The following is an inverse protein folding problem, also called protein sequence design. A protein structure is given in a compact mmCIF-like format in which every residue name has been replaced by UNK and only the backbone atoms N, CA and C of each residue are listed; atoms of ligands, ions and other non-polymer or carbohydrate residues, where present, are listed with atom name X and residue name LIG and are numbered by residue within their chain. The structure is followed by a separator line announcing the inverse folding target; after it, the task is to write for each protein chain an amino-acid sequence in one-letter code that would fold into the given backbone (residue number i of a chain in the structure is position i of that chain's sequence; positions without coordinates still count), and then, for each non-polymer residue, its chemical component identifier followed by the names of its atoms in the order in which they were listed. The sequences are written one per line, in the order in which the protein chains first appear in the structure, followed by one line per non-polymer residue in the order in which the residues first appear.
data_IF_695214649661
#
_entry.id   IF_695214649661
#
_cell.length_a   1.000
_cell.length_b   1.000
_cell.length_c   1.000
_cell.angle_alpha   90.00
_cell.angle_beta   90.00
_cell.angle_gamma   90.00
#
_symmetry.space_group_name_H-M   'P 1'
#
loop_
_entity.id
_entity.type
_entity.pdbx_description
1 polymer ?
#
# COMPACT_ATOMS: atom_id res chain seq x y z
N UNK A 1 12.13 -16.04 28.05
CA UNK A 1 12.25 -15.86 26.95
C UNK A 1 11.41 -16.53 25.86
N UNK A 2 11.59 -18.10 25.68
CA UNK A 2 11.05 -18.54 24.92
C UNK A 2 9.91 -18.25 24.60
N UNK A 3 8.65 -17.98 25.12
CA UNK A 3 6.85 -17.45 24.84
C UNK A 3 7.46 -15.97 24.48
N UNK A 4 8.07 -15.44 24.65
CA UNK A 4 8.52 -13.59 24.17
C UNK A 4 8.78 -13.88 22.71
N UNK A 5 9.76 -15.06 22.49
CA UNK A 5 10.32 -15.26 21.00
C UNK A 5 9.18 -15.76 19.81
N UNK A 6 8.51 -16.83 21.00
CA UNK A 6 7.51 -17.63 19.95
C UNK A 6 5.82 -16.36 19.54
N UNK A 7 5.97 -15.51 20.38
CA UNK A 7 4.68 -14.20 20.21
C UNK A 7 5.44 -13.28 19.45
N UNK A 8 6.90 -12.63 19.33
CA UNK A 8 7.18 -11.63 18.35
C UNK A 8 7.83 -11.98 17.43
N UNK A 9 8.27 -13.96 17.25
CA UNK A 9 8.53 -13.95 15.88
C UNK A 9 7.76 -13.98 14.39
N UNK A 10 6.51 -14.43 14.28
CA UNK A 10 5.19 -14.08 13.31
C UNK A 10 5.44 -11.96 13.26
N UNK A 11 5.33 -11.60 14.25
CA UNK A 11 5.39 -9.83 13.93
C UNK A 11 6.78 -9.25 13.40
N UNK A 12 7.97 -9.85 13.62
CA UNK A 12 9.06 -9.78 13.36
C UNK A 12 9.09 -10.03 11.85
N UNK A 13 8.35 -11.59 11.12
CA UNK A 13 8.55 -12.11 10.22
C UNK A 13 7.60 -11.00 8.66
N UNK A 14 6.23 -10.13 9.59
CA UNK A 14 5.25 -9.74 9.23
C UNK A 14 6.38 -8.47 8.36
N UNK A 15 6.69 -7.63 9.59
CA UNK A 15 7.76 -6.82 9.75
C UNK A 15 8.92 -6.63 8.13
N UNK A 16 9.68 -7.68 8.30
CA UNK A 16 10.43 -8.90 7.43
C UNK A 16 9.71 -8.49 5.95
N UNK A 17 8.68 -9.21 5.72
CA UNK A 17 7.87 -9.32 4.55
C UNK A 17 7.67 -7.71 4.08
N UNK A 18 6.99 -6.67 4.76
CA UNK A 18 6.69 -5.58 4.55
C UNK A 18 8.11 -4.70 4.10
N UNK A 19 8.91 -4.78 4.52
CA UNK A 19 10.21 -4.49 4.54
C UNK A 19 10.91 -4.55 3.28
N UNK A 20 11.05 -6.15 2.75
CA UNK A 20 11.49 -6.77 1.61
C UNK A 20 10.55 -6.51 0.06
N UNK A 21 9.01 -5.88 0.45
CA UNK A 21 8.86 -5.87 -1.14
C UNK A 21 8.79 -4.60 -1.55
N UNK A 22 9.54 -3.59 -1.07
CA UNK A 22 10.22 -2.00 -1.70
C UNK A 22 11.49 -2.75 -2.61
N UNK A 23 12.20 -3.03 -2.20
CA UNK A 23 13.84 -3.97 -2.65
C UNK A 23 13.09 -4.90 -3.81
N UNK A 24 12.39 -5.77 -3.56
CA UNK A 24 12.08 -6.94 -4.82
C UNK A 24 11.19 -5.94 -5.82
N UNK A 25 10.00 -4.96 -5.72
CA UNK A 25 9.46 -4.10 -6.47
C UNK A 25 10.66 -3.56 -7.42
N UNK A 26 11.50 -2.87 -6.42
CA UNK A 26 12.71 -2.15 -7.09
C UNK A 26 13.28 -3.16 -8.14
N UNK A 27 14.22 -4.00 -7.74
CA UNK A 27 14.40 -4.92 -8.36
C UNK A 27 14.19 -5.59 -9.52
N UNK A 28 12.43 -5.31 -10.03
CA UNK A 28 11.79 -5.55 -11.13
C UNK A 28 11.71 -5.00 -11.70
N UNK A 29 11.61 -3.54 -11.33
CA UNK A 29 11.28 -2.23 -12.30
C UNK A 29 12.68 -1.73 -12.52
N UNK A 30 14.07 -2.08 -12.08
CA UNK A 30 15.40 -1.78 -12.80
C UNK A 30 15.53 -3.02 -13.83
N UNK A 31 14.86 -3.82 -14.17
CA UNK A 31 15.19 -5.02 -15.59
C UNK A 31 14.01 -4.46 -16.57
N UNK A 32 13.37 -3.06 -16.55
CA UNK A 32 12.76 -2.94 -17.60
C UNK A 32 13.42 -2.36 -18.94
N UNK A 33 12.83 -2.19 -19.78
CA UNK A 33 13.16 -1.39 -21.22
C UNK A 33 14.44 -0.09 -20.51
N UNK A 34 13.90 0.69 -20.09
CA UNK A 34 14.46 1.69 -19.78
C UNK A 34 14.78 2.55 -17.97
N UNK A 35 15.59 1.42 -17.72
CA UNK A 35 15.34 1.08 -15.87
C UNK A 35 15.71 2.93 -14.85
N UNK A 36 16.14 3.70 -15.73
CA UNK A 36 16.27 5.00 -14.98
C UNK A 36 15.42 5.70 -15.05
N UNK A 37 14.33 5.79 -16.39
CA UNK A 37 12.98 6.43 -16.28
C UNK A 37 11.90 5.83 -15.29
N UNK A 38 12.03 4.34 -14.98
CA UNK A 38 10.76 3.93 -14.80
C UNK A 38 11.44 3.64 -13.37
N UNK A 39 12.49 3.48 -12.94
CA UNK A 39 12.83 3.86 -11.19
C UNK A 39 12.66 5.30 -10.90
N UNK A 40 13.13 5.79 -11.82
CA UNK A 40 12.78 7.78 -10.90
C UNK A 40 11.07 7.71 -11.24
N UNK A 41 10.07 7.06 -11.77
CA UNK A 41 8.85 7.07 -11.67
C UNK A 41 7.99 6.35 -10.43
N UNK A 42 8.35 5.10 -10.54
CA UNK A 42 8.27 4.36 -9.95
C UNK A 42 8.76 5.13 -8.36
N UNK A 43 9.98 5.71 -7.62
CA UNK A 43 10.27 5.71 -6.34
C UNK A 43 9.58 7.19 -6.21
N UNK A 44 9.62 8.37 -7.17
CA UNK A 44 9.04 9.42 -7.54
C UNK A 44 8.12 9.85 -7.37
N UNK A 45 6.97 9.41 -8.21
CA UNK A 45 5.57 9.64 -8.43
C UNK A 45 4.63 8.44 -7.73
N UNK A 46 4.76 7.47 -8.04
CA UNK A 46 4.02 5.67 -7.92
C UNK A 46 3.84 5.83 -6.23
N UNK A 47 5.22 5.40 -5.89
CA UNK A 47 4.88 5.03 -4.52
C UNK A 47 4.14 6.22 -3.45
N UNK A 48 4.39 7.28 -3.45
CA UNK A 48 4.62 8.11 -2.47
C UNK A 48 2.85 8.13 -3.10
N UNK A 49 1.95 8.76 -4.17
CA UNK A 49 0.62 8.30 -4.30
C UNK A 49 -0.10 7.49 -4.05
N UNK A 50 0.10 5.90 -4.39
CA UNK A 50 -0.07 5.14 -3.46
C UNK A 50 -0.12 5.23 -2.31
N UNK A 51 0.89 5.57 -1.41
CA UNK A 51 1.09 5.49 -0.11
C UNK A 51 0.12 6.83 0.48
N UNK A 52 -0.43 7.85 -0.04
CA UNK A 52 -1.72 8.88 -0.35
C UNK A 52 -3.33 8.00 -0.15
N UNK A 53 -3.02 7.16 -1.07
CA UNK A 53 -4.21 6.67 -1.06
C UNK A 53 -4.52 5.47 -0.46
N UNK A 54 -3.78 5.14 0.37
CA UNK A 54 -3.42 3.67 0.91
C UNK A 54 -3.55 4.30 2.70
N UNK A 55 -3.23 5.50 2.66
CA UNK A 55 -3.26 6.07 4.19
C UNK A 55 -4.76 6.29 4.98
N UNK A 56 -5.47 6.26 4.39
CA UNK A 56 -6.89 6.06 5.52
C UNK A 56 -7.13 4.32 5.86
N UNK A 57 -6.57 3.88 5.14
CA UNK A 57 -6.96 2.08 5.49
C UNK A 57 -5.86 1.50 6.26
N UNK A 58 -4.88 2.11 6.33
CA UNK A 58 -3.23 2.01 7.37
C UNK A 58 -3.89 1.72 8.66
N UNK A 59 -5.07 2.42 9.08
CA UNK A 59 -5.05 2.64 10.46
C UNK A 59 -6.76 1.68 10.54
N UNK A 60 -6.65 0.77 9.49
CA UNK A 60 -7.67 -0.01 9.93
C UNK A 60 -7.13 -1.16 10.44
N UNK A 61 -5.61 -1.62 10.87
CA UNK A 61 -5.29 -2.37 11.93
C UNK A 61 -5.25 -2.14 13.35
N UNK A 62 -5.43 -1.01 13.14
CA UNK A 62 -5.67 -0.55 15.00
C UNK A 62 -6.99 -0.35 14.76
N UNK A 63 -7.86 0.04 14.07
CA UNK A 63 -9.20 0.02 14.10
C UNK A 63 -9.77 -1.15 14.63
N UNK A 64 -8.97 -2.09 14.14
CA UNK A 64 -9.56 -3.84 13.99
C UNK A 64 -9.75 -4.04 15.59
N UNK A 65 -7.96 -3.67 16.15
CA UNK A 65 -7.71 -4.38 17.63
C UNK A 65 -8.41 -3.25 18.66
N UNK A 66 -9.19 -2.51 18.55
CA UNK A 66 -9.92 -1.47 19.32
C UNK A 66 -11.57 -1.95 19.42
N UNK A 67 -12.37 -1.77 18.13
CA UNK A 67 -13.41 -2.55 17.63
C UNK A 67 -13.94 -3.99 17.06
N UNK A 68 -13.27 -4.59 17.51
CA UNK A 68 -13.45 -6.02 17.31
C UNK A 68 -13.20 -6.60 18.49
N UNK A 69 -14.27 -6.85 19.26
CA UNK A 69 -14.26 -7.42 20.66
C UNK A 69 -15.60 -8.33 20.70
N UNK A 70 -16.59 -8.33 19.39
CA UNK A 70 -18.11 -9.10 19.25
C UNK A 70 -17.53 -9.49 17.93
N UNK A 71 -18.83 -10.69 17.63
CA UNK A 71 -18.93 -10.78 16.24
C UNK A 71 -19.58 -9.94 15.51
N UNK A 72 -20.69 -9.37 16.09
CA UNK A 72 -21.30 -8.29 15.54
C UNK A 72 -20.31 -7.02 14.63
N UNK A 73 -19.39 -6.55 15.78
CA UNK A 73 -18.38 -5.51 15.61
C UNK A 73 -17.39 -5.90 14.25
N UNK A 74 -17.24 -7.23 14.35
CA UNK A 74 -16.17 -8.08 13.37
C UNK A 74 -16.58 -7.86 11.77
N UNK A 75 -17.89 -8.24 11.98
CA UNK A 75 -18.64 -8.53 10.24
C UNK A 75 -18.87 -7.40 9.84
N UNK A 76 -19.23 -5.85 11.01
CA UNK A 76 -19.45 -4.46 10.57
C UNK A 76 -18.03 -3.77 10.21
N UNK A 77 -17.00 -4.49 10.65
CA UNK A 77 -15.98 -3.48 9.96
C UNK A 77 -15.16 -4.54 9.21
N UNK A 78 -15.60 -6.03 9.02
CA UNK A 78 -15.61 -6.45 7.69
C UNK A 78 -16.30 -5.94 6.35
N UNK A 79 -17.20 -5.19 6.50
CA UNK A 79 -18.26 -4.73 5.70
C UNK A 79 -17.23 -3.64 5.07
N UNK A 80 -16.74 -2.50 5.97
CA UNK A 80 -16.13 -1.47 5.83
C UNK A 80 -15.07 -1.57 4.95
N UNK A 81 -14.25 -2.94 5.77
CA UNK A 81 -12.71 -3.30 5.11
C UNK A 81 -13.23 -3.52 3.43
N UNK A 82 -13.86 -4.45 2.86
CA UNK A 82 -13.95 -4.86 1.78
C UNK A 82 -14.62 -3.42 0.96
N UNK A 83 -15.84 -2.77 1.61
CA UNK A 83 -16.13 -1.60 1.13
C UNK A 83 -14.91 -0.44 0.58
N UNK A 84 -14.03 0.07 1.41
CA UNK A 84 -12.91 0.27 1.31
C UNK A 84 -12.02 -0.28 0.92
N UNK A 85 -11.35 -1.14 0.49
CA UNK A 85 -10.66 -1.92 -0.10
C UNK A 85 -10.99 -1.72 -1.49
N UNK A 86 -12.43 -1.84 -1.98
CA UNK A 86 -12.94 -1.92 -3.31
C UNK A 86 -12.96 -0.73 -4.01
N UNK A 87 -13.58 0.31 -2.93
CA UNK A 87 -13.59 1.85 -3.53
C UNK A 87 -11.78 2.46 -3.98
N UNK A 88 -11.08 2.17 -2.86
CA UNK A 88 -9.19 2.62 -3.27
C UNK A 88 -9.22 1.87 -4.24
N UNK A 89 -9.34 0.84 -4.71
CA UNK A 89 -9.14 -0.43 -5.51
C UNK A 89 -9.47 0.16 -7.02
N UNK A 90 -10.96 0.70 -6.93
CA UNK A 90 -11.44 1.65 -7.95
C UNK A 90 -10.77 2.90 -8.06
N UNK A 91 -10.35 3.61 -6.96
CA UNK A 91 -9.84 4.78 -7.27
C UNK A 91 -8.28 4.41 -8.20
N UNK A 92 -7.54 3.55 -7.65
CA UNK A 92 -6.40 3.11 -8.24
C UNK A 92 -6.72 3.07 -9.72
N UNK A 93 -7.44 2.23 -9.94
CA UNK A 93 -7.83 1.78 -11.50
C UNK A 93 -8.28 3.08 -12.52
N UNK A 94 -8.67 3.53 -11.49
CA UNK A 94 -9.32 4.85 -12.52
C UNK A 94 -8.14 6.01 -12.59
N UNK A 95 -7.58 6.35 -11.73
CA UNK A 95 -6.07 6.96 -11.57
C UNK A 95 -4.98 6.57 -12.70
N UNK A 96 -4.87 5.39 -12.97
CA UNK A 96 -3.82 4.45 -13.50
C UNK A 96 -4.72 4.30 -15.13
N UNK A 97 -5.89 4.37 -15.56
CA UNK A 97 -6.30 4.12 -16.89
C UNK A 97 -6.83 5.33 -17.31
N UNK A 98 -6.97 6.69 -16.76
CA UNK A 98 -7.40 7.91 -16.79
C UNK A 98 -6.40 8.76 -17.32
N UNK A 99 -6.11 9.80 -17.80
CA UNK A 99 -5.20 10.43 -18.29
C UNK A 99 -4.89 11.43 -16.87
N UNK A 100 -5.47 11.52 -16.03
CA UNK A 100 -4.83 12.06 -14.74
C UNK A 100 -3.46 11.80 -14.13
N UNK A 101 -2.90 11.06 -14.92
CA UNK A 101 -1.50 10.33 -14.40
C UNK A 101 -0.77 11.20 -15.01
N UNK A 102 -1.03 12.16 -16.20
CA UNK A 102 -0.54 13.20 -16.84
C UNK A 102 -0.84 14.55 -15.76
N UNK A 103 -1.54 14.82 -15.59
CA UNK A 103 -1.61 15.78 -14.52
C UNK A 103 -0.83 15.57 -13.34
N UNK A 104 -0.83 14.58 -12.59
CA UNK A 104 -0.09 14.46 -11.48
C UNK A 104 1.68 14.00 -11.67
N UNK A 105 2.01 13.14 -12.96
CA UNK A 105 3.04 13.47 -13.37
C UNK A 105 3.84 14.72 -14.20
N UNK A 106 2.89 15.78 -14.83
CA UNK A 106 3.66 16.42 -15.65
C UNK A 106 3.44 18.10 -15.17
N UNK A 107 2.46 18.39 -14.04
CA UNK A 107 1.99 19.65 -13.78
C UNK A 107 2.48 19.58 -11.87
N UNK A 108 2.23 18.43 -11.35
CA UNK A 108 2.74 18.51 -10.00
C UNK A 108 4.46 17.69 -9.38
N UNK A 109 4.52 16.73 -10.47
CA UNK A 109 6.02 16.37 -10.23
C UNK A 109 7.01 16.90 -11.42
N UNK A 110 6.37 17.76 -12.24
CA UNK A 110 7.55 17.98 -13.94
C UNK A 110 8.43 17.45 -14.29
N UNK A 111 7.86 16.29 -13.87
CA UNK A 111 8.87 15.06 -15.10
C UNK A 111 8.65 16.00 -16.45
N UNK A 112 10.24 15.48 -17.21
CA UNK A 112 10.51 15.72 -18.35
C UNK A 112 9.94 14.36 -19.39
#
# INVERSE_FOLDING_TARGET
MRRIMRTWWPLAASWLLMATEGPMMNGVVARLAAPKITLAAWGGLVWPLALVIESPIIMLLSASTALSKDWDSYRKLRRFMMWAGALLTAVHILIAFTPLYYIVAVKLVGAP
#
